data_IF_436185602960
#
_entry.id   IF_436185602960
#
_cell.length_a   1.000
_cell.length_b   1.000
_cell.length_c   1.000
_cell.angle_alpha   90.00
_cell.angle_beta   90.00
_cell.angle_gamma   90.00
#
_symmetry.space_group_name_H-M   'P 1'
#
loop_
_entity.id
_entity.type
_entity.pdbx_description
1 polymer ?
#
# COMPACT_ATOMS: atom_id res chain seq x y z
N UNK A 1 18.85 59.72 -2.59
CA UNK A 1 18.64 58.25 -1.78
C UNK A 1 17.36 57.54 -1.75
N UNK A 2 17.37 56.76 -2.62
CA UNK A 2 16.38 55.92 -2.15
C UNK A 2 16.28 54.30 -1.41
N UNK A 3 15.13 54.46 -0.49
CA UNK A 3 14.58 53.66 -0.02
C UNK A 3 14.51 52.74 -0.48
N UNK A 4 14.65 51.63 -0.55
CA UNK A 4 14.06 50.14 -1.14
C UNK A 4 13.35 49.60 0.09
N UNK A 5 12.12 49.39 -0.10
CA UNK A 5 11.03 48.68 0.86
C UNK A 5 11.54 47.38 0.54
N UNK A 6 11.81 46.54 0.93
CA UNK A 6 11.89 45.12 0.73
C UNK A 6 10.55 44.26 1.52
N UNK A 7 9.75 44.08 0.89
CA UNK A 7 8.52 43.48 1.29
C UNK A 7 9.02 41.81 1.13
N UNK A 8 9.57 41.70 2.30
CA UNK A 8 9.73 39.78 2.82
C UNK A 8 8.27 39.39 3.03
N UNK A 9 7.93 38.50 1.46
CA UNK A 9 7.08 37.55 1.86
C UNK A 9 7.51 36.63 2.27
N UNK A 10 6.83 36.19 3.48
CA UNK A 10 6.67 35.22 4.36
C UNK A 10 5.99 34.26 3.70
N UNK A 11 6.16 33.46 2.96
CA UNK A 11 5.28 32.26 2.32
C UNK A 11 5.88 31.33 2.74
N UNK A 12 4.84 31.07 4.31
CA UNK A 12 5.05 29.91 5.19
C UNK A 12 4.30 28.68 4.71
N UNK A 13 5.28 28.17 4.00
CA UNK A 13 4.45 26.64 3.77
C UNK A 13 3.90 26.05 4.91
N UNK A 14 2.76 25.77 4.74
CA UNK A 14 1.69 24.88 5.60
C UNK A 14 2.64 23.62 4.99
N UNK A 15 3.59 23.18 5.72
CA UNK A 15 3.59 21.86 5.65
C UNK A 15 2.54 20.79 6.64
N UNK A 16 1.60 19.92 5.70
CA UNK A 16 0.57 19.19 5.66
C UNK A 16 1.77 17.72 6.71
N UNK A 17 1.66 18.09 7.63
CA UNK A 17 2.17 16.99 8.32
C UNK A 17 1.45 15.73 8.64
N UNK A 18 1.29 14.73 7.72
CA UNK A 18 0.65 13.35 7.32
C UNK A 18 0.69 12.60 8.93
N UNK A 19 -0.49 12.58 9.31
CA UNK A 19 -0.68 11.72 10.64
C UNK A 19 -0.78 10.70 10.45
N UNK A 20 -0.69 8.82 11.44
CA UNK A 20 -1.00 8.05 10.89
C UNK A 20 -2.54 7.76 11.02
N UNK A 21 -3.67 8.43 11.51
CA UNK A 21 -4.85 8.58 11.63
C UNK A 21 -5.10 8.71 9.41
N UNK A 22 -4.37 9.42 8.91
CA UNK A 22 -4.45 10.05 7.75
C UNK A 22 -3.91 8.62 6.65
N UNK A 23 -3.52 7.46 7.37
CA UNK A 23 -2.92 6.56 6.40
C UNK A 23 -3.78 4.71 7.25
N UNK A 24 -5.00 4.91 7.54
CA UNK A 24 -5.71 4.01 8.02
C UNK A 24 -6.40 3.80 7.25
N UNK A 25 -6.34 2.57 6.94
CA UNK A 25 -7.17 2.20 5.80
C UNK A 25 -6.47 1.84 4.58
N UNK A 26 -7.10 1.00 3.67
CA UNK A 26 -6.59 0.06 2.35
C UNK A 26 -6.30 1.34 1.30
N UNK A 27 -4.74 1.23 0.83
CA UNK A 27 -4.81 1.63 -0.19
C UNK A 27 -3.78 0.52 -1.25
N UNK A 28 -4.63 0.93 -2.52
CA UNK A 28 -4.82 -0.10 -3.52
C UNK A 28 -3.68 0.71 -4.73
N UNK A 29 -2.99 0.06 -5.34
CA UNK A 29 -1.88 0.59 -6.58
C UNK A 29 -2.90 0.98 -7.25
N UNK A 30 -4.35 0.41 -8.08
CA UNK A 30 -4.85 1.08 -8.85
C UNK A 30 -6.53 1.84 -8.31
N UNK A 31 -7.18 2.57 -9.20
CA UNK A 31 -8.34 3.19 -8.52
C UNK A 31 -9.33 2.36 -8.37
N UNK A 32 -9.70 1.52 -9.15
CA UNK A 32 -10.92 -0.06 -9.60
C UNK A 32 -10.64 -1.34 -9.33
N UNK A 33 -11.92 -2.12 -8.95
CA UNK A 33 -11.38 -3.57 -8.60
C UNK A 33 -11.91 -3.83 -10.19
N UNK A 34 -11.30 -4.82 -10.76
CA UNK A 34 -11.39 -5.44 -12.10
C UNK A 34 -11.99 -7.03 -11.59
N UNK A 35 -11.42 -7.81 -12.08
CA UNK A 35 -11.47 -9.09 -11.84
C UNK A 35 -10.54 -9.72 -10.41
N UNK A 36 -10.17 -8.68 -9.65
CA UNK A 36 -9.46 -9.13 -8.37
C UNK A 36 -8.87 -7.69 -8.13
N UNK A 37 -8.43 -7.69 -6.71
CA UNK A 37 -7.45 -6.74 -6.58
C UNK A 37 -5.94 -6.44 -6.89
N UNK A 38 -5.30 -5.62 -7.11
CA UNK A 38 -3.83 -5.16 -7.60
C UNK A 38 -3.42 -5.16 -5.93
N UNK A 39 -2.25 -4.63 -6.28
CA UNK A 39 -1.30 -5.02 -4.95
C UNK A 39 -2.06 -3.73 -3.53
N UNK A 40 -2.45 -4.06 -2.68
CA UNK A 40 -3.22 -3.66 -1.58
C UNK A 40 -2.24 -3.56 -0.49
N UNK A 41 -1.92 -2.25 0.62
CA UNK A 41 -1.42 -1.87 1.33
C UNK A 41 -2.87 -2.03 2.62
N UNK A 42 -3.02 -2.61 3.44
CA UNK A 42 -3.91 -2.03 4.58
C UNK A 42 -3.26 -1.83 5.52
N UNK A 43 -3.43 -0.58 6.62
CA UNK A 43 -3.19 -0.30 7.77
C UNK A 43 -3.93 0.08 8.60
N UNK A 44 -4.03 -0.66 9.77
CA UNK A 44 -5.15 -0.50 10.98
C UNK A 44 -4.63 0.30 12.08
N UNK A 45 -5.61 0.57 12.18
CA UNK A 45 -5.61 1.65 14.05
C UNK A 45 -5.09 0.94 14.76
N UNK A 46 -4.95 -0.05 15.24
CA UNK A 46 -4.28 -1.09 16.55
C UNK A 46 -2.69 -1.11 15.91
N UNK A 47 -2.09 -0.76 15.09
CA UNK A 47 -0.70 -0.63 14.49
C UNK A 47 -0.24 -1.69 13.95
N UNK A 48 -1.33 -2.97 13.56
CA UNK A 48 -1.01 -3.84 12.70
C UNK A 48 -0.86 -3.41 11.30
N UNK A 49 -0.50 -4.00 10.11
CA UNK A 49 -0.80 -3.74 8.51
C UNK A 49 -0.58 -5.05 7.96
N UNK A 50 -1.18 -5.39 7.06
CA UNK A 50 -1.35 -6.03 5.79
C UNK A 50 -0.67 -5.67 4.22
N UNK A 51 0.04 -6.22 3.64
CA UNK A 51 0.43 -6.22 2.27
C UNK A 51 -0.16 -7.53 1.51
N UNK A 52 -0.91 -7.60 0.42
CA UNK A 52 -1.56 -8.83 -0.36
C UNK A 52 -1.10 -8.08 -1.92
N UNK A 53 -0.66 -9.29 -2.03
CA UNK A 53 0.03 -9.14 -3.93
C UNK A 53 -1.46 -9.04 -4.97
N UNK A 54 -1.19 -8.72 -6.25
CA UNK A 54 -1.66 -8.68 -6.75
C UNK A 54 -2.73 -9.95 -7.27
N UNK A 55 -3.92 -10.15 -6.94
CA UNK A 55 -4.52 -11.38 -7.01
C UNK A 55 -4.94 -11.47 -8.64
N UNK A 56 -4.35 -11.37 -9.68
CA UNK A 56 -4.16 -11.33 -10.90
C UNK A 56 -3.10 -12.18 -11.30
N UNK A 57 -1.96 -11.89 -10.44
CA UNK A 57 -0.85 -13.21 -10.84
C UNK A 57 -1.21 -14.44 -10.02
N UNK A 58 -1.67 -15.08 -10.73
CA UNK A 58 -2.45 -16.92 -10.32
C UNK A 58 -1.23 -17.50 -10.62
N UNK A 59 0.12 -16.98 -10.90
CA UNK A 59 1.13 -17.66 -10.80
C UNK A 59 2.02 -17.20 -9.47
N UNK A 60 1.37 -16.46 -8.47
CA UNK A 60 2.36 -15.89 -7.37
C UNK A 60 2.45 -16.98 -6.35
N UNK A 61 3.07 -17.18 -5.81
CA UNK A 61 3.31 -18.24 -4.31
C UNK A 61 3.23 -17.39 -2.98
N UNK A 62 3.79 -16.31 -2.85
CA UNK A 62 3.58 -15.56 -1.58
C UNK A 62 2.27 -14.13 -2.03
N UNK A 63 1.45 -14.52 -0.75
CA UNK A 63 0.01 -14.09 -1.18
C UNK A 63 -0.01 -12.52 -0.20
N UNK A 64 0.66 -12.76 0.57
CA UNK A 64 0.85 -11.49 1.55
C UNK A 64 1.55 -11.94 2.70
N UNK A 65 1.95 -10.25 3.19
CA UNK A 65 2.53 -10.02 4.09
C UNK A 65 2.12 -9.37 4.99
N UNK A 66 2.27 -9.59 6.62
CA UNK A 66 2.12 -8.24 7.66
C UNK A 66 3.02 -8.19 9.02
N UNK A 67 2.26 -7.53 9.97
CA UNK A 67 2.75 -7.65 10.81
C UNK A 67 2.55 -5.94 11.77
N UNK A 68 3.54 -5.31 12.33
CA UNK A 68 2.95 -3.81 12.79
C UNK A 68 4.16 -2.61 12.16
N UNK A 69 3.31 -1.59 12.15
CA UNK A 69 3.66 -0.33 11.46
C UNK A 69 3.28 0.53 12.43
N UNK A 70 4.57 1.59 11.81
CA UNK A 70 4.34 2.93 12.45
C UNK A 70 5.27 4.07 11.59
N UNK A 71 4.67 5.02 11.76
CA UNK A 71 4.79 6.22 10.95
C UNK A 71 6.17 7.08 11.69
N UNK A 72 7.23 7.39 10.85
CA UNK A 72 8.15 8.69 11.32
C UNK A 72 8.38 9.31 10.22
N UNK A 73 7.38 10.61 10.43
CA UNK A 73 7.92 11.26 9.32
C UNK A 73 7.19 11.14 8.04
N UNK A 74 7.57 11.19 7.26
CA UNK A 74 7.51 10.65 5.72
C UNK A 74 8.00 9.21 5.42
N UNK A 75 8.28 8.57 6.20
CA UNK A 75 8.63 6.74 6.73
C UNK A 75 7.76 6.12 7.26
N UNK A 76 6.96 5.16 6.41
CA UNK A 76 6.39 3.79 7.49
C UNK A 76 7.56 2.78 8.02
N UNK A 77 7.47 2.35 9.28
CA UNK A 77 7.89 1.47 9.13
C UNK A 77 7.53 0.10 9.47
N UNK A 78 7.53 -0.86 8.87
CA UNK A 78 7.46 -1.86 9.02
C UNK A 78 8.08 -3.12 9.58
N UNK A 79 7.52 -3.69 10.50
CA UNK A 79 8.21 -5.02 11.33
C UNK A 79 7.26 -6.19 10.69
N UNK A 80 7.83 -6.86 9.81
CA UNK A 80 7.61 -8.03 8.98
C UNK A 80 7.23 -9.30 10.22
N UNK A 81 6.21 -10.12 10.66
CA UNK A 81 5.95 -10.97 11.62
C UNK A 81 5.56 -12.41 10.92
N UNK A 82 4.71 -12.08 9.59
CA UNK A 82 4.38 -13.38 8.92
C UNK A 82 4.51 -13.39 7.17
N UNK A 83 4.34 -14.07 7.11
CA UNK A 83 4.24 -14.37 5.56
C UNK A 83 2.92 -15.71 5.05
N UNK A 84 2.49 -15.28 3.91
CA UNK A 84 1.51 -15.90 3.47
C UNK A 84 1.51 -16.53 2.18
N UNK A 85 1.72 -18.05 2.13
CA UNK A 85 1.88 -18.66 0.72
C UNK A 85 1.58 -19.67 0.11
N UNK A 86 1.37 -19.96 -0.71
CA UNK A 86 0.90 -21.13 -1.45
C UNK A 86 2.22 -22.24 -1.66
N UNK A 87 1.97 -23.01 -1.05
CA UNK A 87 3.24 -24.54 -0.77
C UNK A 87 2.89 -25.78 -1.56
N UNK A 88 2.89 -26.26 -1.91
CA UNK A 88 3.50 -27.28 -3.23
C UNK A 88 2.45 -26.63 -4.23
N UNK A 89 1.68 -27.44 -5.13
CA UNK A 89 0.77 -27.62 -6.51
C UNK A 89 1.70 -27.74 -7.63
N UNK A 90 1.06 -27.29 -8.51
CA UNK A 90 1.58 -27.13 -9.91
C UNK A 90 1.22 -25.79 -10.70
N UNK A 91 2.29 -25.67 -12.04
CA UNK A 91 1.85 -25.02 -12.54
C UNK A 91 0.86 -25.15 -13.46
N UNK A 92 -0.18 -24.47 -14.07
CA UNK A 92 -1.00 -24.90 -15.15
C UNK A 92 -1.34 -23.28 -16.21
N UNK A 93 -1.99 -23.64 -17.85
CA UNK A 93 -2.00 -22.94 -18.62
C UNK A 93 -2.88 -22.15 -17.78
N UNK A 94 -3.32 -20.99 -17.88
CA UNK A 94 -4.36 -19.99 -17.06
C UNK A 94 -6.00 -20.63 -17.71
N UNK A 95 -7.09 -20.71 -16.96
CA UNK A 95 -7.92 -21.63 -16.84
C UNK A 95 -9.42 -20.24 -16.97
N UNK A 96 -9.01 -19.47 -15.85
CA UNK A 96 -9.87 -17.99 -16.18
C UNK A 96 -9.42 -16.86 -16.43
N UNK A 97 -9.66 -15.70 -15.59
CA UNK A 97 -8.98 -14.57 -15.89
C UNK A 97 -7.77 -14.44 -14.72
N UNK A 98 -6.77 -14.43 -15.46
CA UNK A 98 -5.32 -14.70 -14.73
C UNK A 98 -4.64 -13.71 -15.75
N UNK A 99 -3.83 -12.63 -14.82
CA UNK A 99 -3.13 -11.70 -15.46
C UNK A 99 -1.59 -12.55 -15.47
N UNK A 100 -1.55 -13.64 -15.07
CA UNK A 100 -0.04 -14.08 -15.34
C UNK A 100 0.27 -15.61 -16.11
N UNK A 101 1.14 -16.15 -17.02
CA UNK A 101 1.33 -16.94 -18.08
C UNK A 101 0.63 -17.88 -17.85
N UNK A 102 0.79 -18.51 -16.25
CA UNK A 102 0.09 -19.79 -15.83
C UNK A 102 -0.28 -19.28 -14.49
N UNK A 103 -1.26 -20.57 -14.12
CA UNK A 103 -1.90 -20.55 -12.82
C UNK A 103 -1.35 -21.62 -11.73
N UNK A 104 -1.21 -20.92 -10.57
CA UNK A 104 -0.75 -22.15 -9.52
C UNK A 104 -2.07 -22.75 -8.86
N UNK A 105 -2.14 -24.29 -9.12
CA UNK A 105 -3.62 -24.76 -8.90
C UNK A 105 -2.76 -26.13 -8.06
N UNK A 106 -4.04 -26.14 -7.05
CA UNK A 106 -3.73 -28.10 -5.65
C UNK A 106 -2.39 -27.13 -4.67
N UNK A 107 -2.50 -25.99 -4.57
CA UNK A 107 -1.98 -25.59 -3.56
C UNK A 107 -2.34 -25.17 -2.16
N UNK A 108 -1.38 -25.61 -1.63
CA UNK A 108 -2.30 -25.31 0.16
C UNK A 108 -1.59 -24.16 0.54
N UNK A 109 -2.50 -23.44 1.46
CA UNK A 109 -2.17 -22.10 1.93
C UNK A 109 -1.69 -22.06 3.37
N UNK A 110 -0.21 -21.64 3.43
CA UNK A 110 0.76 -21.50 4.73
C UNK A 110 0.88 -20.35 5.05
N UNK A 111 1.21 -20.65 6.48
CA UNK A 111 1.09 -19.24 6.96
C UNK A 111 2.49 -19.45 8.04
N UNK A 112 3.65 -18.17 7.37
CA UNK A 112 5.46 -18.79 8.35
C UNK A 112 5.01 -17.81 9.22
N UNK A 113 5.52 -17.58 10.20
CA UNK A 113 5.92 -17.15 11.03
C UNK A 113 7.74 -16.35 11.03
N UNK A 114 7.76 -15.90 10.94
CA UNK A 114 9.49 -14.88 11.14
C UNK A 114 9.60 -14.46 12.19
N UNK A 115 10.91 -14.75 12.64
CA UNK A 115 11.28 -14.28 14.24
C UNK A 115 13.24 -14.53 13.84
N UNK A 116 13.60 -13.67 14.35
CA UNK A 116 13.37 -12.47 14.62
C UNK A 116 12.37 -12.04 13.25
N UNK A 117 11.68 -10.73 13.17
CA UNK A 117 10.92 -10.14 12.80
C UNK A 117 11.57 -9.14 11.54
N UNK A 118 11.28 -9.34 10.07
CA UNK A 118 11.99 -8.37 9.02
C UNK A 118 11.38 -7.23 8.87
N UNK A 119 12.40 -6.44 8.83
CA UNK A 119 12.54 -4.58 8.85
C UNK A 119 11.73 -4.37 7.42
N UNK A 120 10.82 -3.31 7.30
CA UNK A 120 11.01 -2.86 5.73
C UNK A 120 10.53 -1.48 5.96
N UNK A 121 11.20 -0.20 5.40
CA UNK A 121 10.89 1.44 5.28
C UNK A 121 10.04 1.44 3.78
N UNK A 122 8.95 1.50 3.92
CA UNK A 122 8.22 2.33 3.19
C UNK A 122 8.48 3.98 3.27
N UNK A 123 8.86 4.80 1.95
CA UNK A 123 8.89 6.23 1.63
C UNK A 123 7.43 6.47 1.32
N UNK A 124 6.81 7.45 2.01
CA UNK A 124 5.67 8.88 1.27
C UNK A 124 6.08 9.79 1.00
N UNK A 125 5.11 10.02 -0.11
CA UNK A 125 4.85 11.21 -0.78
C UNK A 125 3.23 11.26 -1.57
N UNK A 126 3.49 12.65 -2.00
CA UNK A 126 2.52 12.75 -3.21
C UNK A 126 0.82 12.44 -2.35
N UNK A 127 0.77 12.80 -0.87
CA UNK A 127 -0.69 12.23 -0.68
C UNK A 127 -1.64 13.48 -1.09
N UNK A 128 -2.67 13.31 -1.91
CA UNK A 128 -3.33 14.20 -3.06
C UNK A 128 -4.62 13.77 -3.00
N UNK A 129 -5.36 14.42 -3.06
CA UNK A 129 -6.83 14.40 -3.77
C UNK A 129 -7.56 14.24 -4.55
N UNK A 130 -7.53 13.40 -6.18
CA UNK A 130 -7.94 13.64 -7.28
C UNK A 130 -9.52 13.19 -7.71
N UNK A 131 -9.54 13.76 -8.87
CA UNK A 131 -11.14 13.76 -9.49
C UNK A 131 -10.41 11.98 -11.19
N UNK A 132 -11.13 11.15 -10.79
CA UNK A 132 -11.11 10.03 -11.41
C UNK A 132 -12.73 9.38 -11.68
N UNK A 133 -13.19 9.12 -13.04
CA UNK A 133 -13.97 8.82 -13.63
C UNK A 133 -15.15 9.55 -13.44
N UNK A 134 -15.21 11.17 -12.15
CA UNK A 134 -16.15 11.64 -11.50
C UNK A 134 -16.28 11.38 -10.02
N UNK A 135 -15.17 10.89 -9.79
CA UNK A 135 -14.77 10.57 -8.01
C UNK A 135 -13.97 11.10 -7.63
N UNK A 136 -14.01 12.14 -6.72
CA UNK A 136 -12.82 12.01 -5.75
C UNK A 136 -12.26 10.63 -4.96
N UNK A 137 -11.26 10.55 -5.15
CA UNK A 137 -10.26 9.78 -4.69
C UNK A 137 -8.98 10.30 -4.02
N UNK A 138 -8.72 9.72 -2.83
CA UNK A 138 -7.81 10.16 -2.16
C UNK A 138 -6.41 9.41 -2.69
N UNK A 139 -5.27 9.83 -2.67
CA UNK A 139 -4.12 8.65 -3.30
C UNK A 139 -2.75 9.56 -2.59
N UNK A 140 -1.83 8.22 -2.57
CA UNK A 140 0.09 8.75 -2.02
C UNK A 140 0.63 7.81 -3.08
N UNK A 141 1.81 8.34 -3.12
CA UNK A 141 2.98 7.55 -3.14
C UNK A 141 3.67 6.83 -1.95
N UNK A 142 3.41 5.24 -2.41
CA UNK A 142 4.64 4.34 -1.38
C UNK A 142 5.55 3.92 -2.49
N UNK A 143 6.89 4.05 -1.91
CA UNK A 143 8.50 3.68 -2.22
C UNK A 143 7.93 4.17 -4.17
N UNK A 144 7.71 5.46 -4.44
CA UNK A 144 7.92 5.83 -5.82
C UNK A 144 6.78 5.60 -6.63
N UNK A 145 5.81 4.79 -6.30
CA UNK A 145 4.36 3.54 -6.79
C UNK A 145 3.12 4.08 -5.87
N UNK A 146 1.89 4.78 -6.77
CA UNK A 146 1.28 5.10 -6.38
C UNK A 146 -0.01 4.32 -6.25
N UNK A 147 -0.93 4.67 -5.09
CA UNK A 147 -1.87 4.08 -4.19
C UNK A 147 -3.14 5.07 -3.86
N UNK A 148 -4.03 4.45 -4.24
CA UNK A 148 -5.44 4.78 -4.29
C UNK A 148 -6.28 4.32 -2.61
N UNK A 149 -6.65 5.43 -1.83
CA UNK A 149 -7.50 4.46 -0.86
C UNK A 149 -8.92 4.24 -1.01
N UNK A 150 -8.46 2.87 -1.17
CA UNK A 150 -10.25 2.32 -1.53
C UNK A 150 -11.19 2.36 -0.19
N UNK A 151 -10.81 1.79 0.70
CA UNK A 151 -11.49 1.71 2.03
C UNK A 151 -10.80 2.79 3.08
N UNK A 152 -11.41 3.40 4.12
CA UNK A 152 -11.14 4.78 5.28
C UNK A 152 -12.03 3.59 6.51
N UNK A 153 -11.58 3.10 7.19
CA UNK A 153 -11.77 2.69 8.27
C UNK A 153 -12.37 3.89 9.32
N UNK A 154 -13.41 4.23 9.53
CA UNK A 154 -13.96 5.17 10.38
C UNK A 154 -14.95 4.58 11.00
N UNK A 155 -14.86 4.70 12.93
CA UNK A 155 -15.41 4.41 13.89
C UNK A 155 -16.01 5.67 14.48
#
# INVERSE_FOLDING_TARGET
>A
MIKLLVFLILVTQFVFTQTAKDLIGSWQAVPYVAAGYDETYTFNEDGTFTFHYNQMDCAKREISYGGSWVLKGKTIELNITYSEYLAGGRYQPPTGSCGSDSELVDASYVKKIIIPFERETLKLSGYNSEDIDGFERTSMLINNRKYYMFSKFEF
#
